data_IF_328447078929
#
_entry.id   IF_328447078929
#
_cell.length_a   1.000
_cell.length_b   1.000
_cell.length_c   1.000
_cell.angle_alpha   90.00
_cell.angle_beta   90.00
_cell.angle_gamma   90.00
#
_symmetry.space_group_name_H-M   'P 1'
#
loop_
_entity.id
_entity.type
_entity.pdbx_description
1 polymer ?
#
# COMPACT_ATOMS: atom_id res chain seq x y z
N UNK A 1 22.60 5.73 -9.49
CA UNK A 1 21.48 7.05 -9.56
C UNK A 1 20.81 7.45 -11.23
N UNK A 2 21.67 7.42 -12.41
CA UNK A 2 21.00 7.87 -13.63
C UNK A 2 19.94 6.99 -14.03
N UNK A 3 20.19 5.51 -13.59
CA UNK A 3 19.29 4.18 -14.12
C UNK A 3 18.02 4.68 -13.65
N UNK A 4 17.73 5.02 -12.34
CA UNK A 4 16.77 5.35 -11.64
C UNK A 4 15.80 6.88 -12.30
N UNK A 5 16.47 7.67 -12.32
CA UNK A 5 16.20 9.33 -13.06
C UNK A 5 15.65 9.13 -14.26
N UNK A 6 16.27 7.77 -15.19
CA UNK A 6 16.01 7.17 -16.42
C UNK A 6 14.64 6.70 -16.66
N UNK A 7 14.54 5.30 -15.01
CA UNK A 7 13.18 4.88 -14.98
C UNK A 7 11.79 5.67 -14.65
N UNK A 8 12.24 6.49 -13.72
CA UNK A 8 11.52 7.91 -13.26
C UNK A 8 11.02 8.19 -14.37
N UNK A 9 11.87 9.34 -15.39
CA UNK A 9 11.55 9.85 -16.72
C UNK A 9 10.41 8.68 -17.98
N UNK A 10 10.85 7.43 -17.84
CA UNK A 10 10.05 7.11 -19.02
C UNK A 10 8.75 6.54 -17.97
N UNK A 11 8.53 6.14 -16.63
CA UNK A 11 7.22 6.51 -16.32
C UNK A 11 6.31 7.38 -16.58
N UNK A 12 6.71 8.55 -16.20
CA UNK A 12 6.18 10.28 -16.50
C UNK A 12 6.01 10.70 -18.43
N UNK A 13 7.37 9.85 -19.05
CA UNK A 13 6.71 10.28 -20.03
C UNK A 13 5.35 9.37 -20.89
N UNK A 14 5.47 8.08 -20.08
CA UNK A 14 4.73 7.20 -21.10
C UNK A 14 2.93 7.72 -20.34
N UNK A 15 3.18 8.02 -18.62
CA UNK A 15 1.86 8.53 -18.37
C UNK A 15 0.78 9.04 -18.81
N UNK A 16 1.34 9.69 -19.53
CA UNK A 16 0.19 11.02 -20.49
C UNK A 16 -0.21 10.23 -21.38
N UNK A 17 0.59 9.72 -22.49
CA UNK A 17 -0.42 8.88 -23.68
C UNK A 17 -0.83 7.68 -23.57
N UNK A 18 -0.54 6.95 -22.39
CA UNK A 18 -0.96 5.73 -22.05
C UNK A 18 -2.16 5.71 -20.71
N UNK A 19 -2.35 6.67 -19.98
CA UNK A 19 -3.09 6.50 -19.02
C UNK A 19 -4.00 8.00 -18.95
N UNK A 20 -3.25 8.40 -19.30
CA UNK A 20 -3.79 10.30 -19.07
C UNK A 20 -4.99 10.13 -20.51
N UNK A 21 -4.48 10.31 -21.54
CA UNK A 21 -4.89 10.72 -22.92
C UNK A 21 -5.83 9.21 -23.58
N UNK A 22 -7.00 9.69 -23.07
CA UNK A 22 -8.16 8.68 -23.29
C UNK A 22 -7.93 7.30 -23.19
N UNK A 23 -7.75 7.14 -21.96
CA UNK A 23 -7.58 5.62 -21.08
C UNK A 23 -8.14 4.49 -21.64
N UNK A 24 -7.86 2.87 -22.32
CA UNK A 24 -8.49 1.69 -22.36
C UNK A 24 -7.66 1.21 -21.79
N UNK A 25 -7.92 -0.15 -21.55
CA UNK A 25 -7.26 -1.33 -20.47
C UNK A 25 -5.97 -1.64 -21.65
N UNK A 26 -6.13 -1.88 -22.94
CA UNK A 26 -4.78 -2.15 -24.04
C UNK A 26 -3.49 -1.26 -23.60
N UNK A 27 -3.78 0.19 -23.46
CA UNK A 27 -2.86 1.09 -23.34
C UNK A 27 -2.58 1.05 -21.68
N UNK A 28 -3.48 1.26 -20.66
CA UNK A 28 -3.13 0.63 -19.37
C UNK A 28 -2.36 -0.79 -19.70
N UNK A 29 -2.52 -1.63 -20.11
CA UNK A 29 -1.61 -2.55 -19.96
C UNK A 29 -0.51 -2.36 -20.24
N UNK A 30 -0.14 -1.63 -21.84
CA UNK A 30 0.99 -1.55 -22.47
C UNK A 30 1.77 -0.78 -21.95
N UNK A 31 1.35 0.41 -20.91
CA UNK A 31 1.92 0.92 -19.98
C UNK A 31 2.91 0.04 -18.80
N UNK A 32 2.38 -1.05 -18.19
CA UNK A 32 2.41 -1.92 -17.10
C UNK A 32 3.62 -2.95 -17.90
N UNK A 33 3.25 -3.16 -18.94
CA UNK A 33 4.51 -3.94 -19.24
C UNK A 33 5.74 -3.36 -19.65
N UNK A 34 5.38 -2.26 -20.46
CA UNK A 34 6.86 -1.33 -20.76
C UNK A 34 7.23 -0.82 -19.29
N UNK A 35 6.68 0.07 -18.54
CA UNK A 35 7.54 0.41 -17.44
C UNK A 35 8.33 -1.13 -16.25
N UNK A 36 7.12 -2.14 -16.67
CA UNK A 36 7.76 -3.22 -14.77
C UNK A 36 8.76 -3.98 -16.29
N UNK A 37 8.72 -4.37 -17.49
CA UNK A 37 9.61 -5.05 -18.20
C UNK A 37 11.21 -4.32 -18.16
N UNK A 38 11.23 -2.41 -18.04
CA UNK A 38 12.06 -2.22 -17.92
C UNK A 38 12.83 -2.11 -16.46
N UNK A 39 11.89 -2.31 -15.45
CA UNK A 39 12.41 -2.59 -13.91
C UNK A 39 13.10 -4.37 -13.92
N UNK A 40 12.16 -5.41 -15.24
CA UNK A 40 12.90 -6.42 -15.00
C UNK A 40 13.91 -6.66 -15.45
N UNK A 41 14.24 -5.82 -16.73
CA UNK A 41 15.75 -5.68 -17.77
C UNK A 41 16.61 -5.89 -16.85
N UNK A 42 16.40 -4.54 -15.84
CA UNK A 42 17.28 -3.56 -14.71
C UNK A 42 18.04 -4.91 -13.89
N UNK A 43 16.97 -5.77 -13.04
CA UNK A 43 16.77 -6.65 -12.60
C UNK A 43 17.69 -7.81 -13.05
N UNK A 44 17.59 -8.17 -14.01
CA UNK A 44 18.15 -9.43 -14.87
C UNK A 44 19.61 -9.09 -15.10
N UNK A 45 19.99 -8.08 -15.68
CA UNK A 45 21.53 -7.23 -16.16
C UNK A 45 22.15 -6.58 -14.79
N UNK A 46 21.34 -7.60 -13.86
CA UNK A 46 22.22 -6.44 -12.62
C UNK A 46 23.55 -7.48 -12.47
N UNK A 47 24.92 -6.69 -12.10
CA UNK A 47 25.79 -7.13 -11.53
C UNK A 47 26.14 -5.84 -10.67
N UNK A 48 26.51 -6.90 -9.36
CA UNK A 48 27.30 -6.10 -8.47
C UNK A 48 25.89 -5.27 -7.42
N UNK A 49 24.81 -5.04 -8.38
CA UNK A 49 23.61 -3.73 -7.50
C UNK A 49 22.83 -4.28 -6.53
N UNK A 50 22.59 -4.39 -5.67
CA UNK A 50 21.89 -4.55 -4.56
C UNK A 50 22.81 -4.94 -3.62
N UNK A 51 22.80 -4.40 -2.23
CA UNK A 51 23.43 -4.56 -0.84
C UNK A 51 23.94 -6.29 -0.88
N UNK A 52 22.74 -7.18 -1.09
CA UNK A 52 22.97 -8.67 -0.49
C UNK A 52 23.12 -9.63 -1.92
N UNK A 53 23.86 -8.97 -2.46
CA UNK A 53 24.16 -9.44 -4.34
C UNK A 53 24.86 -10.78 -3.94
N UNK A 54 26.33 -10.60 -3.33
CA UNK A 54 27.07 -11.61 -3.49
C UNK A 54 26.65 -12.56 -2.14
N UNK A 55 25.75 -11.90 -1.33
CA UNK A 55 24.91 -13.04 -0.25
C UNK A 55 24.13 -13.69 -0.85
N UNK A 56 23.27 -13.53 -1.87
CA UNK A 56 22.42 -14.70 -2.83
C UNK A 56 23.20 -15.46 -3.10
N UNK A 57 24.18 -14.84 -4.35
CA UNK A 57 25.23 -16.13 -4.38
C UNK A 57 25.55 -17.15 -3.93
N UNK A 58 26.07 -17.06 -2.42
CA UNK A 58 26.29 -18.14 -1.62
C UNK A 58 25.55 -18.65 -1.33
N UNK A 59 24.14 -18.24 -1.10
CA UNK A 59 23.13 -18.80 -0.74
C UNK A 59 22.50 -20.07 -1.36
N UNK A 60 22.47 -19.58 -3.26
CA UNK A 60 22.28 -20.25 -4.23
C UNK A 60 23.10 -21.27 -4.05
N UNK A 61 25.08 -21.18 -3.96
CA UNK A 61 25.28 -22.35 -4.06
C UNK A 61 24.93 -23.36 -2.79
N UNK A 62 25.17 -22.86 -1.83
CA UNK A 62 25.18 -23.76 -0.62
C UNK A 62 23.33 -24.31 -0.59
N UNK A 63 22.60 -24.37 -1.07
CA UNK A 63 21.20 -24.80 -1.21
C UNK A 63 21.67 -25.72 -2.87
N UNK A 64 21.95 -25.13 -3.92
CA UNK A 64 22.28 -26.06 -5.04
C UNK A 64 23.36 -27.30 -4.37
N UNK A 65 23.96 -27.39 -3.47
CA UNK A 65 24.91 -28.02 -3.14
C UNK A 65 24.38 -29.05 -1.95
N UNK A 66 23.54 -28.94 -1.28
CA UNK A 66 22.45 -29.41 -0.03
C UNK A 66 22.38 -30.66 -0.54
N UNK A 67 22.24 -31.71 -0.33
CA UNK A 67 21.35 -33.19 -0.25
C UNK A 67 20.21 -32.66 0.43
N UNK A 68 19.07 -33.67 -0.48
CA UNK A 68 17.92 -33.88 0.36
C UNK A 68 16.73 -32.56 0.85
N UNK A 69 17.08 -33.04 2.24
CA UNK A 69 16.12 -32.14 3.27
C UNK A 69 17.10 -30.87 3.82
N UNK A 70 18.45 -31.52 4.10
CA UNK A 70 19.27 -30.26 4.61
C UNK A 70 19.64 -29.06 4.06
N UNK A 71 19.03 -28.89 2.75
CA UNK A 71 18.79 -27.43 2.74
C UNK A 71 17.66 -26.38 3.45
N UNK A 72 17.52 -27.01 4.49
CA UNK A 72 16.65 -26.43 5.37
C UNK A 72 17.05 -26.24 6.79
N UNK A 73 19.10 -26.76 7.24
CA UNK A 73 19.61 -26.49 7.76
C UNK A 73 20.25 -25.14 7.56
N UNK A 74 20.45 -24.29 7.17
CA UNK A 74 20.88 -22.93 6.71
C UNK A 74 19.83 -21.80 7.19
N UNK A 75 18.73 -22.15 7.91
CA UNK A 75 17.63 -21.00 8.51
C UNK A 75 17.44 -20.44 7.67
N UNK A 76 16.91 -20.56 6.27
CA UNK A 76 16.10 -19.72 5.73
C UNK A 76 14.66 -20.12 5.59
N UNK A 77 13.57 -19.27 5.19
CA UNK A 77 12.66 -19.98 4.88
C UNK A 77 12.20 -20.82 3.75
N UNK A 78 11.48 -21.27 4.10
CA UNK A 78 10.81 -22.25 3.55
C UNK A 78 10.49 -22.11 1.94
N UNK A 79 9.86 -21.50 1.79
CA UNK A 79 9.17 -21.02 0.55
C UNK A 79 10.18 -20.40 -0.41
N UNK A 80 11.36 -19.84 -0.06
CA UNK A 80 12.63 -18.91 -0.09
C UNK A 80 13.15 -20.54 -0.76
N UNK A 81 13.71 -21.15 0.52
CA UNK A 81 14.50 -22.27 0.05
C UNK A 81 14.19 -23.64 -0.91
N UNK A 82 12.80 -23.73 -1.03
CA UNK A 82 12.04 -24.68 -2.23
C UNK A 82 12.54 -24.15 -3.59
N UNK A 83 12.23 -22.49 -3.72
CA UNK A 83 12.21 -22.12 -4.79
C UNK A 83 13.63 -22.01 -5.29
N UNK A 84 14.57 -21.41 -4.14
CA UNK A 84 15.92 -21.78 -4.87
C UNK A 84 16.45 -23.21 -4.88
N UNK A 85 16.18 -24.22 -4.39
CA UNK A 85 16.45 -25.42 -4.60
C UNK A 85 15.86 -25.87 -6.30
N UNK A 86 14.83 -25.44 -6.68
CA UNK A 86 14.16 -25.75 -7.92
C UNK A 86 14.60 -24.96 -8.77
N UNK A 87 15.24 -23.77 -9.00
CA UNK A 87 15.54 -23.18 -9.89
C UNK A 87 17.23 -24.13 -10.12
N UNK A 88 18.18 -24.14 -8.75
CA UNK A 88 18.92 -24.77 -9.23
C UNK A 88 19.45 -26.33 -9.69
N UNK A 89 17.90 -26.67 -9.41
CA UNK A 89 18.08 -28.33 -10.68
C UNK A 89 18.10 -28.08 -11.61
N UNK A 90 17.68 -26.71 -12.58
CA UNK A 90 17.17 -26.70 -14.13
C UNK A 90 18.72 -26.24 -14.91
N UNK A 91 19.58 -24.80 -13.43
CA UNK A 91 20.71 -24.11 -13.60
C UNK A 91 21.81 -23.53 -13.20
N UNK A 92 23.01 -23.80 -12.92
CA UNK A 92 23.83 -23.48 -12.39
C UNK A 92 24.22 -21.44 -12.72
N UNK A 93 23.32 -21.16 -13.63
CA UNK A 93 23.73 -19.80 -13.47
C UNK A 93 22.91 -18.94 -12.41
N UNK A 94 23.32 -17.99 -12.08
CA UNK A 94 23.15 -17.09 -10.63
C UNK A 94 21.99 -15.62 -11.77
N UNK A 95 22.53 -15.89 -12.93
CA UNK A 95 21.89 -14.84 -13.26
C UNK A 95 19.98 -15.00 -13.31
N UNK A 96 19.92 -16.58 -14.03
CA UNK A 96 18.13 -16.98 -13.83
C UNK A 96 17.85 -17.19 -12.71
N UNK A 97 18.46 -17.11 -11.39
CA UNK A 97 18.19 -16.93 -9.85
C UNK A 97 17.41 -15.80 -9.70
N UNK A 98 18.42 -14.69 -10.28
CA UNK A 98 17.65 -13.51 -10.31
C UNK A 98 16.66 -12.82 -11.23
N UNK A 99 16.60 -13.60 -12.69
CA UNK A 99 15.48 -13.66 -13.40
C UNK A 99 13.93 -14.08 -12.97
N UNK A 100 14.11 -14.78 -12.20
CA UNK A 100 13.23 -15.81 -11.68
C UNK A 100 12.72 -14.81 -10.25
N UNK A 101 13.38 -14.70 -9.67
CA UNK A 101 13.19 -13.27 -8.53
C UNK A 101 12.55 -12.37 -8.83
N UNK A 102 12.74 -11.42 -9.58
CA UNK A 102 12.46 -10.69 -10.03
C UNK A 102 11.06 -10.44 -10.27
N UNK A 103 10.95 -11.66 -11.23
CA UNK A 103 9.40 -12.22 -11.74
C UNK A 103 8.53 -12.21 -10.41
N UNK A 104 8.99 -12.92 -9.53
CA UNK A 104 8.52 -13.04 -8.31
C UNK A 104 8.57 -11.70 -7.42
N UNK A 105 8.70 -11.01 -7.96
CA UNK A 105 8.30 -10.13 -7.40
C UNK A 105 7.33 -9.22 -8.10
N UNK A 106 8.18 -8.52 -9.13
CA UNK A 106 7.50 -7.61 -10.04
C UNK A 106 6.14 -7.90 -10.98
N UNK A 107 5.72 -8.86 -10.94
CA UNK A 107 4.34 -9.71 -11.57
C UNK A 107 3.34 -9.54 -10.33
N UNK A 108 3.49 -9.81 -9.27
CA UNK A 108 2.28 -9.61 -8.39
C UNK A 108 2.42 -8.24 -8.11
N UNK A 109 3.52 -7.15 -7.99
CA UNK A 109 3.27 -5.94 -7.73
C UNK A 109 2.64 -5.05 -9.07
N UNK A 110 3.17 -5.36 -10.20
CA UNK A 110 2.54 -5.08 -11.79
C UNK A 110 1.13 -5.80 -11.56
N UNK A 111 0.91 -6.87 -11.10
CA UNK A 111 -0.96 -6.69 -10.91
C UNK A 111 -1.44 -6.68 -10.26
N UNK A 112 -1.30 -6.25 -8.74
CA UNK A 112 -1.40 -5.23 -7.72
C UNK A 112 -1.94 -4.11 -8.17
N UNK A 113 -1.21 -3.37 -8.95
CA UNK A 113 -0.97 -1.35 -9.63
C UNK A 113 -2.13 -2.03 -10.64
N UNK A 114 -1.99 -2.64 -11.55
CA UNK A 114 -2.98 -2.64 -12.58
C UNK A 114 -4.09 -2.90 -12.33
N UNK A 115 -4.79 -3.62 -11.45
CA UNK A 115 -6.22 -4.14 -11.07
C UNK A 115 -6.82 -3.24 -10.00
N UNK A 116 -5.95 -2.82 -9.15
CA UNK A 116 -6.40 -2.18 -7.81
C UNK A 116 -6.06 -0.44 -7.67
N UNK A 117 -5.04 0.34 -8.33
CA UNK A 117 -4.63 1.34 -8.39
C UNK A 117 -5.77 2.13 -9.13
N UNK A 118 -6.08 3.32 -8.06
CA UNK A 118 -6.94 4.32 -8.56
C UNK A 118 -6.15 5.09 -9.79
N UNK A 119 -4.74 4.69 -10.00
CA UNK A 119 -3.58 6.00 -10.82
C UNK A 119 -2.46 4.96 -10.87
N UNK A 120 -2.31 4.19 -12.12
CA UNK A 120 -1.69 3.48 -12.55
C UNK A 120 -0.53 3.92 -12.66
N UNK A 121 0.38 4.99 -13.07
CA UNK A 121 1.23 5.91 -13.11
C UNK A 121 2.19 6.19 -11.89
N UNK A 122 0.92 6.82 -10.98
CA UNK A 122 1.09 7.61 -9.73
C UNK A 122 1.70 6.85 -8.83
N UNK A 123 0.99 5.11 -8.72
CA UNK A 123 1.64 3.86 -7.97
C UNK A 123 2.51 3.39 -8.24
N UNK A 124 2.89 3.00 -9.81
CA UNK A 124 4.08 2.70 -10.34
C UNK A 124 5.54 4.01 -10.04
N UNK A 125 5.28 5.07 -10.52
CA UNK A 125 6.67 6.22 -9.62
C UNK A 125 6.64 6.11 -8.04
N UNK A 126 5.74 5.95 -7.42
CA UNK A 126 5.97 5.60 -6.08
C UNK A 126 6.48 4.56 -5.18
N UNK A 127 6.46 3.48 -5.99
CA UNK A 127 6.95 2.43 -6.20
C UNK A 127 8.62 2.27 -6.49
N UNK A 128 9.05 2.87 -7.34
CA UNK A 128 10.47 3.37 -7.50
C UNK A 128 11.27 4.30 -6.62
N UNK A 129 9.96 5.85 -6.37
CA UNK A 129 10.67 6.59 -5.64
C UNK A 129 10.57 6.74 -4.27
N UNK A 130 9.88 5.39 -3.42
CA UNK A 130 10.00 5.22 -2.06
C UNK A 130 10.65 3.91 -1.73
N UNK A 131 11.58 3.58 -2.87
CA UNK A 131 12.79 2.57 -3.27
C UNK A 131 12.38 1.33 -2.60
N UNK A 132 11.23 1.07 -3.09
CA UNK A 132 10.56 -0.62 -3.11
C UNK A 132 11.23 -1.53 -4.48
N UNK A 133 11.31 -0.25 -5.22
CA UNK A 133 12.43 -1.10 -6.83
C UNK A 133 13.37 -1.33 -6.37
N UNK A 134 14.74 -0.52 -5.62
CA UNK A 134 15.57 -0.75 -5.28
C UNK A 134 16.07 -1.64 -4.09
N UNK A 135 14.97 -2.10 -2.83
CA UNK A 135 14.93 -2.81 -2.14
C UNK A 135 14.74 -4.32 -2.79
N UNK A 136 14.03 -4.55 -3.79
CA UNK A 136 13.64 -5.68 -5.37
C UNK A 136 14.69 -6.41 -5.34
N UNK A 137 16.26 -4.79 -5.06
CA UNK A 137 17.34 -5.90 -5.63
C UNK A 137 18.07 -5.66 -4.53
N UNK A 138 18.22 -5.76 -3.11
CA UNK A 138 18.66 -5.53 -2.22
C UNK A 138 18.11 -6.97 -1.28
N UNK A 139 16.84 -6.75 -0.74
CA UNK A 139 16.20 -7.71 0.32
C UNK A 139 15.13 -8.76 -0.28
N UNK A 140 15.60 -9.34 -1.52
CA UNK A 140 14.54 -10.31 -2.51
C UNK A 140 13.84 -10.97 -1.78
N UNK A 141 14.10 -11.31 -0.27
CA UNK A 141 13.44 -12.71 0.01
C UNK A 141 12.53 -11.55 0.96
N UNK A 142 12.43 -10.00 1.69
CA UNK A 142 11.57 -9.30 1.88
C UNK A 142 10.81 -8.50 0.76
N UNK A 143 10.91 -8.89 0.16
CA UNK A 143 10.76 -8.45 -1.79
C UNK A 143 9.51 -9.03 -2.07
N UNK A 144 9.71 -10.38 -1.71
CA UNK A 144 8.60 -10.87 -2.36
C UNK A 144 7.34 -10.77 -1.83
N UNK A 145 7.92 -11.15 -0.23
CA UNK A 145 7.15 -11.06 1.17
C UNK A 145 6.41 -9.59 0.81
N UNK A 146 6.76 -8.70 0.46
CA UNK A 146 5.52 -7.16 0.42
C UNK A 146 4.81 -7.25 -0.73
N UNK A 147 5.51 -8.00 -2.11
CA UNK A 147 4.86 -8.24 -3.21
C UNK A 147 3.60 -8.52 -2.86
N UNK A 148 3.58 -10.20 -2.23
CA UNK A 148 2.34 -11.18 -2.07
C UNK A 148 1.40 -10.14 -1.01
N UNK A 149 1.89 -9.34 0.08
CA UNK A 149 1.16 -8.61 0.90
C UNK A 149 0.32 -7.48 -0.25
N UNK A 150 0.89 -6.79 -1.02
CA UNK A 150 0.28 -5.71 -1.51
C UNK A 150 -0.85 -6.43 -2.37
N UNK A 151 -0.89 -7.71 -3.19
CA UNK A 151 -2.12 -8.05 -3.51
C UNK A 151 -3.13 -8.25 -2.65
N UNK A 152 -3.02 -8.64 -1.52
CA UNK A 152 -3.87 -8.70 -0.15
C UNK A 152 -4.65 -7.46 -0.03
N UNK A 153 -4.38 -6.49 -0.61
CA UNK A 153 -4.65 -4.92 -0.81
C UNK A 153 -6.21 -4.82 -0.84
N UNK A 154 -6.98 -5.36 -1.91
CA UNK A 154 -8.10 -5.68 -2.03
C UNK A 154 -8.90 -6.53 -0.55
N UNK A 155 -8.57 -6.89 -0.40
CA UNK A 155 -9.35 -8.12 0.53
C UNK A 155 -9.06 -7.30 2.29
N UNK A 156 -7.89 -6.30 2.12
CA UNK A 156 -8.04 -5.60 3.36
C UNK A 156 -8.65 -4.19 3.25
N UNK A 157 -9.25 -3.67 1.90
CA UNK A 157 -10.51 -2.96 2.12
C UNK A 157 -11.96 -3.29 2.35
N UNK A 158 -11.65 -4.85 1.52
CA UNK A 158 -13.57 -5.10 1.83
C UNK A 158 -13.47 -5.86 3.13
N UNK A 159 -12.35 -5.69 3.94
CA UNK A 159 -12.03 -6.59 5.74
C UNK A 159 -12.75 -8.02 5.94
N UNK A 160 -12.15 -8.71 4.42
CA UNK A 160 -11.93 -9.92 4.59
C UNK A 160 -10.81 -10.66 5.54
N UNK A 161 -11.24 -10.62 6.56
CA UNK A 161 -10.08 -10.93 7.26
C UNK A 161 -9.05 -12.31 7.28
N UNK A 162 -9.56 -13.04 6.64
CA UNK A 162 -9.49 -14.71 6.58
C UNK A 162 -8.39 -14.93 5.33
N UNK A 163 -8.55 -13.90 4.02
CA UNK A 163 -7.95 -13.86 3.04
C UNK A 163 -6.66 -13.04 3.02
N UNK A 164 -6.81 -11.90 4.28
CA UNK A 164 -5.62 -11.37 4.73
C UNK A 164 -4.52 -11.65 5.35
N UNK A 165 -4.93 -12.73 6.40
CA UNK A 165 -4.03 -13.82 7.53
C UNK A 165 -3.47 -14.70 6.21
N UNK A 166 -4.51 -15.19 4.98
CA UNK A 166 -3.43 -16.52 4.21
C UNK A 166 -2.82 -15.56 3.13
N UNK A 167 -2.82 -14.58 3.11
CA UNK A 167 -1.80 -13.57 2.27
C UNK A 167 -0.29 -13.28 3.34
N UNK A 168 -0.51 -12.91 4.65
CA UNK A 168 0.50 -12.82 5.49
C UNK A 168 0.85 -14.28 5.83
N UNK A 169 0.37 -15.45 5.60
CA UNK A 169 1.37 -16.54 5.80
C UNK A 169 1.63 -17.11 4.58
N UNK A 170 0.93 -16.83 3.21
CA UNK A 170 2.14 -16.97 2.00
C UNK A 170 3.42 -16.35 2.13
N UNK A 171 3.12 -15.10 2.29
CA UNK A 171 4.44 -14.28 2.67
C UNK A 171 5.74 -14.44 3.58
N UNK A 172 5.37 -14.76 5.30
CA UNK A 172 5.68 -15.23 6.04
C UNK A 172 6.56 -17.17 5.10
N UNK A 173 6.22 -17.78 4.20
CA UNK A 173 7.18 -18.28 4.03
C UNK A 173 8.37 -17.75 2.98
N UNK A 174 8.54 -16.80 2.41
CA UNK A 174 9.37 -15.93 2.17
C UNK A 174 10.51 -14.92 2.93
N UNK A 175 9.68 -14.81 4.00
CA UNK A 175 9.92 -13.77 4.92
C UNK A 175 9.25 -13.74 6.06
N UNK A 176 9.88 -14.34 7.20
CA UNK A 176 9.14 -14.46 8.49
C UNK A 176 8.95 -13.18 9.33
N UNK A 177 9.37 -12.17 8.86
CA UNK A 177 9.47 -10.95 9.78
C UNK A 177 7.82 -10.45 9.17
N UNK A 178 7.35 -10.87 8.30
CA UNK A 178 5.98 -10.34 8.22
C UNK A 178 4.86 -10.86 8.86
N UNK A 179 5.46 -11.90 9.91
CA UNK A 179 4.49 -12.02 11.36
C UNK A 179 3.79 -11.01 11.96
N UNK A 180 4.73 -9.70 12.01
CA UNK A 180 4.54 -8.55 12.33
C UNK A 180 3.05 -7.46 12.42
N UNK A 181 2.37 -8.31 10.80
CA UNK A 181 1.93 -7.62 10.12
C UNK A 181 0.18 -8.11 10.70
N UNK A 182 0.19 -8.91 11.56
CA UNK A 182 -0.84 -9.57 12.12
C UNK A 182 -1.24 -8.56 13.19
N UNK A 183 -0.70 -8.36 14.47
CA UNK A 183 -1.21 -7.30 15.13
C UNK A 183 -1.00 -5.78 14.85
N UNK A 184 -0.72 -5.42 14.14
CA UNK A 184 -0.56 -4.11 13.33
C UNK A 184 -1.94 -3.98 12.35
N UNK A 185 -1.81 -5.30 11.32
CA UNK A 185 -3.48 -4.91 10.52
C UNK A 185 -4.94 -5.15 11.44
N UNK A 186 -4.72 -6.22 12.83
CA UNK A 186 -5.66 -5.83 13.52
C UNK A 186 -6.30 -4.74 14.44
N UNK A 187 -4.96 -4.08 15.20
CA UNK A 187 -5.01 -2.84 15.40
C UNK A 187 -5.78 -1.98 14.41
N UNK A 188 -5.60 -1.83 13.07
CA UNK A 188 -5.75 -0.95 11.91
C UNK A 188 -6.67 -1.22 11.46
N UNK A 189 -7.55 -2.46 11.81
CA UNK A 189 -8.98 -3.08 11.24
C UNK A 189 -9.66 -2.33 12.24
N UNK A 190 -9.30 -2.72 13.73
CA UNK A 190 -10.67 -2.71 14.87
C UNK A 190 -10.85 -1.17 15.34
N UNK A 191 -9.36 -0.27 15.36
CA UNK A 191 -9.86 0.73 15.80
C UNK A 191 -9.43 2.03 14.85
N UNK A 192 -10.16 3.07 15.13
CA UNK A 192 -10.10 4.02 14.04
C UNK A 192 -9.28 4.98 14.35
N UNK A 193 -9.26 5.96 13.71
CA UNK A 193 -7.81 6.89 14.04
C UNK A 193 -9.02 8.25 14.73
N UNK A 194 -9.22 8.86 15.47
CA UNK A 194 -9.83 9.84 16.03
C UNK A 194 -8.83 10.69 16.62
N UNK A 195 -9.69 11.85 17.27
CA UNK A 195 -9.34 12.97 17.96
C UNK A 195 -8.53 12.92 19.14
N UNK A 196 -9.00 11.42 19.53
CA UNK A 196 -8.51 10.33 20.86
C UNK A 196 -7.24 9.47 20.36
N UNK A 197 -7.63 8.85 20.13
CA UNK A 197 -6.65 7.20 19.33
C UNK A 197 -5.12 8.21 18.84
N UNK A 198 -5.40 9.13 17.65
CA UNK A 198 -4.11 9.65 17.55
C UNK A 198 -3.25 9.99 18.16
N UNK A 199 -3.49 10.98 19.46
CA UNK A 199 -2.71 11.65 20.48
C UNK A 199 -2.33 10.22 21.39
N UNK A 200 -3.31 9.30 21.83
CA UNK A 200 -2.49 8.02 22.80
C UNK A 200 -1.41 7.21 21.68
N UNK A 201 -1.68 6.89 20.41
CA UNK A 201 -0.35 7.00 19.44
C UNK A 201 0.85 7.34 19.72
N UNK A 202 0.93 9.15 19.78
CA UNK A 202 1.96 9.58 19.86
C UNK A 202 2.72 9.28 21.40
N UNK A 203 1.51 9.11 22.53
CA UNK A 203 2.06 8.92 23.61
C UNK A 203 3.20 7.79 23.61
N UNK A 204 2.30 6.61 23.08
CA UNK A 204 2.63 5.29 23.30
C UNK A 204 4.24 5.02 22.14
N UNK A 205 4.59 6.05 20.83
CA UNK A 205 5.53 6.49 20.43
C UNK A 205 6.51 6.48 20.99
N UNK A 206 6.21 7.69 22.08
CA UNK A 206 7.26 8.65 23.00
C UNK A 206 7.85 7.58 23.83
N UNK A 207 6.73 6.39 25.02
CA UNK A 207 7.10 5.51 26.16
C UNK A 207 8.06 4.80 24.94
N UNK A 208 7.91 3.99 24.01
CA UNK A 208 8.50 3.07 22.96
C UNK A 208 9.76 3.87 22.38
N UNK A 209 9.89 4.31 22.23
CA UNK A 209 11.15 5.19 22.42
C UNK A 209 12.07 5.73 23.00
N UNK A 210 11.61 5.80 24.14
CA UNK A 210 12.28 5.97 25.51
C UNK A 210 12.96 4.73 25.96
N UNK A 211 11.94 3.55 25.95
CA UNK A 211 11.82 2.50 26.66
C UNK A 211 12.46 1.68 25.74
N UNK A 212 12.98 1.75 24.46
CA UNK A 212 13.53 0.85 23.04
C UNK A 212 14.14 0.13 23.62
N UNK A 213 15.12 0.51 24.28
CA UNK A 213 16.67 -0.73 25.21
C UNK A 213 16.43 -1.53 26.30
N UNK A 214 15.63 -1.61 26.92
CA UNK A 214 14.73 -2.26 27.71
C UNK A 214 14.08 -3.21 26.87
N UNK A 215 13.14 -2.49 25.86
CA UNK A 215 12.06 -3.68 25.32
C UNK A 215 13.33 -4.76 24.86
N UNK A 216 14.22 -3.88 23.65
CA UNK A 216 15.14 -4.61 22.99
C UNK A 216 15.65 -6.13 23.97
N UNK A 217 16.40 -5.64 24.66
CA UNK A 217 16.70 -7.08 26.04
C UNK A 217 15.51 -7.63 26.52
N UNK A 218 14.57 -7.41 26.69
CA UNK A 218 13.55 -8.40 27.22
C UNK A 218 13.25 -8.80 25.89
N UNK A 219 12.66 -8.60 24.66
CA UNK A 219 12.81 -9.21 23.35
C UNK A 219 13.73 -10.46 23.15
N UNK A 220 15.42 -9.90 23.51
CA UNK A 220 16.29 -11.20 22.63
C UNK A 220 16.38 -12.24 24.43
N UNK A 221 15.89 -12.28 25.49
CA UNK A 221 15.47 -12.63 26.55
C UNK A 221 14.91 -13.87 25.67
N UNK A 222 13.70 -13.49 25.52
CA UNK A 222 12.45 -14.49 24.86
C UNK A 222 12.50 -14.82 23.49
N UNK A 223 13.28 -14.55 22.85
CA UNK A 223 13.60 -14.98 21.48
C UNK A 223 14.98 -15.17 21.17
N UNK A 224 15.99 -16.01 22.15
CA UNK A 224 17.81 -16.05 22.19
C UNK A 224 18.45 -15.96 21.07
N UNK A 225 17.56 -16.60 19.80
CA UNK A 225 18.61 -16.31 17.82
C UNK A 225 18.72 -14.87 17.65
N UNK A 226 18.34 -13.97 17.97
CA UNK A 226 18.33 -12.50 17.91
C UNK A 226 19.66 -12.05 18.79
N UNK A 227 20.42 -12.67 19.76
CA UNK A 227 21.20 -12.53 20.56
C UNK A 227 22.57 -11.83 20.10
N UNK A 228 22.95 -12.15 19.27
CA UNK A 228 23.76 -11.77 18.17
C UNK A 228 23.47 -10.52 17.97
N UNK A 229 22.63 -9.75 17.51
CA UNK A 229 22.19 -9.16 16.90
C UNK A 229 22.32 -7.35 18.24
N UNK A 230 22.32 -8.22 19.07
CA UNK A 230 22.58 -6.51 20.31
C UNK A 230 24.16 -6.84 20.70
N UNK A 231 24.90 -7.35 19.99
CA UNK A 231 26.33 -7.27 20.25
C UNK A 231 26.73 -6.75 18.84
N UNK A 232 26.34 -6.56 17.81
CA UNK A 232 26.63 -5.43 16.57
C UNK A 232 26.23 -4.65 16.96
N UNK A 233 27.47 -3.76 16.51
CA UNK A 233 27.76 -2.07 16.70
C UNK A 233 26.52 -1.71 15.85
N UNK A 234 26.35 -1.88 14.85
CA UNK A 234 25.35 -1.65 13.85
C UNK A 234 23.91 -1.12 14.24
N UNK A 235 23.26 -2.30 15.50
CA UNK A 235 22.26 -1.94 15.98
C UNK A 235 22.18 -0.94 16.78
N UNK A 236 23.02 -0.17 17.41
CA UNK A 236 23.15 1.03 18.39
C UNK A 236 23.29 2.08 17.10
N UNK A 237 23.62 2.22 16.06
CA UNK A 237 23.32 3.22 15.18
C UNK A 237 21.40 3.21 14.32
N UNK A 238 21.25 4.28 14.41
CA UNK A 238 19.88 4.78 14.10
C UNK A 238 20.13 5.25 12.49
N UNK A 239 18.81 5.70 11.59
CA UNK A 239 18.74 6.36 10.70
C UNK A 239 19.07 7.61 11.08
N UNK A 240 19.33 8.35 9.95
CA UNK A 240 19.38 9.90 10.42
C UNK A 240 18.27 10.71 10.33
N UNK A 241 18.02 11.37 10.90
CA UNK A 241 16.31 11.81 11.30
C UNK A 241 15.60 12.24 9.61
N UNK A 242 16.67 12.66 9.10
CA UNK A 242 15.83 13.08 7.54
C UNK A 242 14.54 11.95 6.74
N UNK A 243 15.26 10.60 7.08
CA UNK A 243 14.35 9.50 6.48
C UNK A 243 12.60 9.64 6.99
N UNK A 244 12.84 9.96 7.85
CA UNK A 244 11.18 10.47 8.57
C UNK A 244 10.48 11.54 7.97
N UNK A 245 10.75 12.37 7.40
CA UNK A 245 10.35 13.20 6.63
C UNK A 245 9.19 12.73 5.33
N UNK A 246 9.66 11.89 4.74
CA UNK A 246 8.67 11.19 3.86
C UNK A 246 7.65 10.73 4.75
N UNK A 247 7.85 9.39 5.48
CA UNK A 247 6.92 8.72 5.98
C UNK A 247 5.86 9.71 6.83
N UNK A 248 6.35 11.39 7.01
CA UNK A 248 5.83 12.21 7.83
C UNK A 248 4.46 12.86 6.73
N UNK A 249 5.69 12.86 5.78
CA UNK A 249 4.37 14.08 5.15
C UNK A 249 3.56 12.93 4.60
N UNK A 250 3.69 11.51 4.38
CA UNK A 250 2.50 10.60 3.76
C UNK A 250 1.52 10.36 4.94
N UNK A 251 1.98 10.46 6.50
CA UNK A 251 1.29 10.43 7.69
C UNK A 251 0.12 11.50 7.79
N UNK A 252 0.57 13.08 7.20
CA UNK A 252 -0.34 14.24 7.70
C UNK A 252 -1.24 14.21 6.44
N UNK A 253 -0.91 13.37 5.28
CA UNK A 253 -2.05 13.67 4.27
C UNK A 253 -2.78 12.47 4.23
N UNK A 254 -2.86 11.47 5.00
CA UNK A 254 -3.53 10.55 5.22
C UNK A 254 -4.20 10.98 6.50
N UNK A 255 -3.75 11.66 7.28
CA UNK A 255 -4.42 12.14 8.17
C UNK A 255 -5.68 13.05 7.82
N UNK A 256 -5.04 14.24 6.88
CA UNK A 256 -5.67 15.29 6.85
C UNK A 256 -7.16 14.37 5.83
N UNK A 257 -6.84 13.85 4.81
CA UNK A 257 -7.39 12.73 3.90
C UNK A 257 -8.54 12.27 4.96
N UNK A 258 -7.96 11.29 5.80
CA UNK A 258 -9.27 10.70 6.85
C UNK A 258 -10.17 11.73 7.77
N UNK A 259 -9.85 12.79 8.33
CA UNK A 259 -10.59 13.65 8.69
C UNK A 259 -11.85 14.77 8.13
N UNK A 260 -11.22 14.62 6.47
CA UNK A 260 -11.82 15.58 5.14
C UNK A 260 -12.60 14.44 4.55
N UNK A 261 -12.98 14.75 3.48
CA UNK A 261 -13.72 14.36 2.19
C UNK A 261 -13.65 13.15 1.98
N UNK A 262 -12.46 13.05 1.70
CA UNK A 262 -11.98 11.04 1.50
C UNK A 262 -12.75 10.58 2.60
N UNK A 263 -12.29 10.24 4.02
CA UNK A 263 -12.48 9.64 5.05
C UNK A 263 -14.28 9.51 5.14
N UNK A 264 -15.10 10.62 4.81
CA UNK A 264 -16.56 10.87 4.97
C UNK A 264 -17.02 9.73 3.63
N UNK A 265 -16.15 9.66 2.47
CA UNK A 265 -16.41 8.60 1.39
C UNK A 265 -16.22 7.47 1.47
N UNK A 266 -15.11 7.27 2.34
CA UNK A 266 -14.59 5.73 2.27
C UNK A 266 -14.05 5.66 3.78
N UNK A 267 -14.82 5.29 4.60
CA UNK A 267 -14.88 5.20 5.87
C UNK A 267 -13.70 4.14 6.92
N UNK A 268 -13.70 2.97 5.89
CA UNK A 268 -13.06 2.01 6.15
C UNK A 268 -11.85 1.70 5.90
N UNK A 269 -11.96 1.78 4.48
CA UNK A 269 -10.27 2.18 3.52
C UNK A 269 -9.37 3.28 4.71
N UNK A 270 -10.17 4.42 4.43
CA UNK A 270 -9.44 5.38 4.85
C UNK A 270 -8.76 5.68 6.37
N UNK A 271 -9.57 4.56 7.25
CA UNK A 271 -9.41 4.43 8.75
C UNK A 271 -8.26 3.23 8.53
N UNK A 272 -8.44 2.34 7.99
CA UNK A 272 -7.39 1.54 7.71
C UNK A 272 -5.47 1.59 7.54
N UNK A 273 -5.98 2.26 6.05
CA UNK A 273 -4.47 2.67 5.47
C UNK A 273 -4.47 3.63 6.37
N UNK A 274 -4.37 5.13 6.88
CA UNK A 274 -4.18 6.36 7.92
C UNK A 274 -3.90 5.19 8.91
N UNK A 275 -4.23 4.83 9.93
CA UNK A 275 -3.44 3.32 10.64
C UNK A 275 -1.92 3.07 9.51
N UNK A 276 -1.93 2.45 8.83
CA UNK A 276 -0.83 2.37 8.15
C UNK A 276 -0.19 3.20 8.18
N UNK A 277 -0.25 4.16 7.48
CA UNK A 277 0.73 5.34 7.52
C UNK A 277 1.33 5.79 8.81
N UNK A 278 0.09 5.84 10.05
CA UNK A 278 0.95 6.01 11.41
C UNK A 278 1.74 5.45 12.11
N UNK A 279 1.74 4.24 11.89
CA UNK A 279 2.29 3.14 12.24
C UNK A 279 3.57 3.12 11.65
N UNK A 280 3.70 3.42 10.35
CA UNK A 280 4.92 3.36 9.35
C UNK A 280 5.82 4.66 9.79
N UNK A 281 5.10 5.93 10.13
CA UNK A 281 6.15 6.89 10.70
C UNK A 281 6.27 6.77 12.40
N UNK A 282 5.21 5.69 13.19
CA UNK A 282 5.94 5.36 14.49
C UNK A 282 7.23 3.94 14.24
N UNK A 283 7.56 3.35 13.34
CA UNK A 283 8.36 2.41 12.83
C UNK A 283 9.19 3.30 12.60
N UNK A 284 9.56 4.18 11.76
CA UNK A 284 10.44 4.97 10.92
C UNK A 284 11.34 5.75 12.20
N UNK A 285 10.10 6.60 13.22
CA UNK A 285 10.91 7.36 13.87
C UNK A 285 11.82 6.46 15.16
N UNK A 286 11.05 5.30 15.34
CA UNK A 286 12.16 4.18 16.16
C UNK A 286 12.89 3.70 15.67
N UNK A 287 13.11 3.91 14.33
CA UNK A 287 14.32 3.65 13.25
C UNK A 287 15.83 4.27 13.16
N UNK A 288 15.51 5.47 13.96
CA UNK A 288 16.47 6.65 14.02
C UNK A 288 17.05 6.15 15.43
N UNK A 289 16.90 5.57 15.87
CA UNK A 289 17.39 4.85 17.16
C UNK A 289 18.28 3.56 16.82
N UNK A 290 17.43 2.83 16.23
CA UNK A 290 17.57 1.35 16.21
C UNK A 290 16.99 1.04 14.44
N UNK A 291 18.37 0.99 13.60
CA UNK A 291 17.79 1.05 11.88
C UNK A 291 17.55 -0.22 11.59
N UNK A 292 17.80 -1.40 12.23
CA UNK A 292 16.87 -2.81 11.79
C UNK A 292 15.29 -2.47 12.26
N UNK A 293 14.87 -1.87 12.59
CA UNK A 293 13.35 -1.75 12.47
C UNK A 293 12.77 -1.50 11.66
N UNK A 294 13.31 -0.46 11.08
CA UNK A 294 12.66 -0.21 9.61
C UNK A 294 11.74 -1.39 8.66
N UNK A 295 12.60 -2.49 8.51
CA UNK A 295 12.24 -3.55 7.88
C UNK A 295 11.07 -3.83 8.72
N UNK A 296 10.59 -3.73 9.66
CA UNK A 296 9.30 -4.12 9.50
C UNK A 296 8.08 -2.91 9.07
N UNK A 297 8.43 -1.43 8.88
CA UNK A 297 7.59 -0.70 8.11
C UNK A 297 6.94 -1.27 6.82
N UNK A 298 7.90 -1.85 5.86
CA UNK A 298 7.93 -1.91 4.34
C UNK A 298 6.66 -2.80 4.35
N UNK A 299 5.97 -3.18 5.11
CA UNK A 299 4.92 -4.09 5.15
C UNK A 299 3.66 -2.98 5.28
N UNK A 300 3.73 -1.97 5.76
CA UNK A 300 2.79 -1.19 5.57
C UNK A 300 2.84 0.03 4.93
N UNK A 301 3.78 0.60 4.85
CA UNK A 301 4.55 0.85 3.52
C UNK A 301 4.33 0.71 2.31
N UNK A 302 4.86 -0.17 1.49
CA UNK A 302 4.36 -0.56 0.65
C UNK A 302 2.64 -0.74 -0.18
N UNK A 303 1.70 -0.25 0.54
CA UNK A 303 0.01 -0.22 0.76
C UNK A 303 -0.22 1.54 0.79
N UNK A 304 1.10 2.31 1.04
CA UNK A 304 1.16 4.12 0.54
C UNK A 304 1.08 3.89 -0.85
N UNK A 305 1.58 3.05 -2.01
CA UNK A 305 1.30 2.98 -2.94
C UNK A 305 0.01 2.93 -3.81
N UNK A 306 -0.78 2.56 -2.90
CA UNK A 306 -1.70 2.10 -3.36
C UNK A 306 -2.75 3.66 -3.17
N UNK A 307 -2.77 3.77 -1.58
CA UNK A 307 -3.70 4.50 -0.95
C UNK A 307 -3.47 6.38 -1.64
N UNK A 308 -2.34 6.70 -1.20
CA UNK A 308 -2.31 7.66 -2.17
C UNK A 308 -2.36 8.23 -3.70
N UNK A 309 -2.40 7.57 -4.45
CA UNK A 309 -3.15 7.16 -5.79
C UNK A 309 -4.69 7.50 -5.22
N UNK A 310 -5.29 6.83 -4.66
CA UNK A 310 -6.92 6.58 -4.12
C UNK A 310 -7.06 8.10 -3.46
N UNK A 311 -6.28 8.56 -2.69
CA UNK A 311 -6.49 10.11 -2.48
C UNK A 311 -7.02 10.97 -3.27
N UNK A 312 -5.26 10.95 -3.97
CA UNK A 312 -5.48 12.08 -4.85
C UNK A 312 -6.36 12.10 -6.10
N UNK A 313 -6.51 10.88 -6.67
CA UNK A 313 -7.81 10.45 -7.35
C UNK A 313 -9.36 11.06 -6.93
N UNK A 314 -9.81 10.99 -5.60
CA UNK A 314 -10.70 11.31 -5.02
C UNK A 314 -10.36 13.11 -5.08
N UNK A 315 -9.98 13.71 -4.48
CA UNK A 315 -9.45 14.69 -5.00
C UNK A 315 -9.51 15.98 -6.02
N UNK A 316 -8.85 14.80 -6.93
CA UNK A 316 -9.03 15.20 -8.28
C UNK A 316 -10.32 15.18 -8.93
N UNK A 317 -11.20 14.88 -8.63
CA UNK A 317 -12.44 14.39 -9.12
C UNK A 317 -13.57 15.19 -8.71
N UNK A 318 -12.87 15.62 -7.48
CA UNK A 318 -13.81 16.82 -6.31
C UNK A 318 -13.79 18.04 -7.28
N UNK A 319 -12.56 18.24 -7.55
CA UNK A 319 -12.04 19.46 -8.77
C UNK A 319 -12.74 19.46 -9.58
N UNK A 320 -12.58 18.77 -10.47
CA UNK A 320 -12.68 18.56 -11.69
C UNK A 320 -14.71 18.71 -11.77
N UNK A 321 -15.88 18.18 -10.65
CA UNK A 321 -16.85 18.12 -10.69
C UNK A 321 -17.27 19.71 -10.17
N UNK A 322 -16.64 20.57 -9.34
CA UNK A 322 -16.73 21.71 -8.70
C UNK A 322 -16.39 22.75 -10.41
N UNK A 323 -15.11 22.30 -11.07
CA UNK A 323 -14.88 22.95 -12.38
C UNK A 323 -16.52 23.03 -13.17
N UNK A 324 -16.41 22.05 -13.45
CA UNK A 324 -17.49 21.60 -14.42
C UNK A 324 -19.04 22.09 -13.87
N UNK A 325 -19.22 22.16 -12.94
CA UNK A 325 -20.37 22.56 -11.99
C UNK A 325 -20.24 24.56 -12.11
N UNK A 326 -19.20 24.53 -11.78
CA UNK A 326 -19.16 26.90 -12.21
C UNK A 326 -18.89 27.01 -13.24
N UNK A 327 -18.93 26.08 -14.56
CA UNK A 327 -19.14 26.58 -16.26
C UNK A 327 -20.94 26.17 -16.49
N UNK A 328 -21.69 25.20 -15.73
CA UNK A 328 -22.76 24.53 -15.74
C UNK A 328 -22.93 24.15 -14.60
N UNK A 329 -24.60 24.46 -13.98
CA UNK A 329 -24.74 24.17 -12.72
C UNK A 329 -24.94 22.65 -12.55
N UNK A 330 -25.71 22.12 -13.97
CA UNK A 330 -26.30 21.07 -14.50
C UNK A 330 -25.43 20.07 -14.85
N UNK A 331 -24.09 20.39 -14.94
CA UNK A 331 -22.79 19.44 -15.31
C UNK A 331 -23.14 18.16 -14.32
N UNK A 332 -23.45 16.96 -15.35
CA UNK A 332 -22.82 15.69 -15.27
C UNK A 332 -21.60 14.99 -15.01
N UNK A 333 -21.01 14.95 -14.13
CA UNK A 333 -19.31 14.66 -14.14
C UNK A 333 -19.54 13.04 -14.22
N UNK A 334 -18.88 12.47 -14.84
CA UNK A 334 -18.53 11.43 -14.73
C UNK A 334 -17.11 10.71 -14.33
N UNK A 335 -16.82 9.89 -13.57
CA UNK A 335 -15.53 9.80 -13.28
C UNK A 335 -15.24 8.89 -13.99
N UNK A 336 -13.64 8.83 -14.18
CA UNK A 336 -12.91 7.56 -14.93
C UNK A 336 -13.34 6.10 -14.11
N UNK A 337 -13.38 5.03 -14.46
CA UNK A 337 -13.87 3.70 -13.86
C UNK A 337 -12.24 3.60 -13.70
N UNK A 338 -11.91 2.70 -12.77
CA UNK A 338 -11.00 1.77 -12.37
C UNK A 338 -10.69 0.38 -13.56
N UNK A 339 -9.81 -0.24 -13.54
CA UNK A 339 -9.67 -1.49 -14.69
C UNK A 339 -10.52 -2.58 -14.05
N UNK A 340 -10.68 -2.68 -12.66
CA UNK A 340 -11.47 -3.35 -11.87
C UNK A 340 -12.82 -3.44 -12.57
N UNK A 341 -13.43 -2.38 -11.95
CA UNK A 341 -14.95 -1.76 -12.51
C UNK A 341 -14.88 -1.77 -14.11
N UNK A 342 -14.58 -1.36 -14.85
CA UNK A 342 -14.72 -1.66 -15.68
C UNK A 342 -14.53 -2.93 -16.90
N UNK A 343 -14.07 -3.88 -16.06
CA UNK A 343 -13.94 -5.54 -15.93
C UNK A 343 -15.22 -6.18 -15.61
N UNK A 344 -15.71 -5.54 -14.19
CA UNK A 344 -16.80 -6.48 -13.92
C UNK A 344 -18.17 -5.36 -15.01
N UNK A 345 -17.70 -4.37 -15.04
CA UNK A 345 -18.70 -3.67 -16.21
C UNK A 345 -19.07 -4.90 -17.21
N UNK A 346 -18.24 -4.83 -17.87
CA UNK A 346 -18.20 -5.69 -19.05
C UNK A 346 -18.40 -7.41 -18.98
N UNK A 347 -18.52 -7.93 -17.57
CA UNK A 347 -18.29 -9.75 -17.45
C UNK A 347 -19.05 -9.22 -16.21
N UNK A 348 -20.23 -8.46 -16.20
CA UNK A 348 -21.39 -9.01 -14.62
C UNK A 348 -21.54 -10.36 -14.20
N UNK A 349 -21.85 -11.42 -15.27
CA UNK A 349 -21.90 -12.73 -15.16
C UNK A 349 -20.78 -13.68 -14.42
N UNK A 350 -19.05 -13.07 -14.10
CA UNK A 350 -18.38 -13.81 -13.47
C UNK A 350 -18.10 -13.39 -12.30
N UNK A 351 -18.54 -12.24 -12.35
CA UNK A 351 -18.88 -11.58 -10.57
C UNK A 351 -20.28 -11.68 -9.51
N UNK A 352 -21.14 -12.23 -10.28
CA UNK A 352 -22.34 -12.53 -9.56
C UNK A 352 -22.08 -13.56 -8.42
N UNK A 353 -21.48 -14.91 -8.59
CA UNK A 353 -21.11 -15.67 -7.95
C UNK A 353 -20.29 -15.36 -6.55
N UNK A 354 -19.67 -14.30 -6.37
CA UNK A 354 -18.94 -13.88 -5.44
C UNK A 354 -19.83 -12.97 -4.66
N UNK A 355 -21.09 -12.64 -5.06
CA UNK A 355 -21.98 -11.40 -4.34
C UNK A 355 -22.64 -12.55 -3.41
N UNK A 356 -22.44 -13.37 -3.48
CA UNK A 356 -22.91 -14.90 -1.97
C UNK A 356 -23.51 -14.07 -0.69
N UNK A 357 -23.33 -13.05 -0.50
CA UNK A 357 -23.83 -12.22 1.27
C UNK A 357 -23.76 -11.12 0.95
N UNK A 358 -24.97 -10.66 -0.08
CA UNK A 358 -25.85 -9.54 0.48
C UNK A 358 -26.77 -9.99 1.30
N UNK A 359 -26.83 -8.98 2.24
CA UNK A 359 -28.11 -9.22 3.17
C UNK A 359 -29.10 -9.78 2.71
N UNK A 360 -30.07 -11.01 2.33
CA UNK A 360 -31.40 -10.92 2.07
C UNK A 360 -32.33 -10.01 2.18
N UNK A 361 -32.34 -9.38 1.12
CA UNK A 361 -33.74 -8.37 0.90
C UNK A 361 -34.99 -9.54 1.28
N UNK A 362 -35.14 -9.49 2.41
CA UNK A 362 -36.48 -9.25 3.13
C UNK A 362 -37.07 -8.49 2.66
N UNK A 363 -38.16 -9.42 1.56
CA UNK A 363 -39.76 -9.45 1.08
C UNK A 363 -40.23 -7.86 1.97
N UNK A 364 -40.32 -6.58 1.55
CA UNK A 364 -40.95 -5.42 2.12
C UNK A 364 -42.23 -6.03 2.25
N UNK A 365 -42.07 -6.35 3.42
CA UNK A 365 -43.92 -6.40 4.42
C UNK A 365 -43.96 -4.60 4.54
N UNK A 366 -44.60 -4.28 3.61
CA UNK A 366 -44.85 -2.36 4.32
C UNK A 366 -45.11 -2.38 5.58
N UNK A 367 -44.19 -1.78 6.72
CA UNK A 367 -44.45 -1.38 7.80
C UNK A 367 -43.80 0.03 7.23
N UNK A 368 -44.64 1.13 8.04
CA UNK A 368 -44.65 2.64 8.37
C UNK A 368 -43.44 3.05 8.46
N UNK A 369 -42.06 3.62 8.29
CA UNK A 369 -40.93 4.26 8.66
C UNK A 369 -41.23 4.60 9.99
N UNK A 370 -40.43 4.06 11.00
CA UNK A 370 -40.91 5.11 12.13
C UNK A 370 -40.02 6.41 11.82
N UNK A 371 -41.16 7.29 12.62
CA UNK A 371 -40.76 8.72 11.93
C UNK A 371 -39.46 9.61 12.41
N UNK A 372 -38.74 8.97 13.44
CA UNK A 372 -37.88 9.16 13.46
C UNK A 372 -36.14 8.55 12.35
N UNK A 373 -36.53 8.22 11.51
CA UNK A 373 -35.79 7.93 9.93
C UNK A 373 -35.79 8.65 9.10
N UNK A 374 -37.23 9.79 9.29
CA UNK A 374 -37.53 10.76 8.25
C UNK A 374 -36.97 11.61 8.85
N UNK A 375 -36.88 11.89 10.11
CA UNK A 375 -35.83 13.20 11.00
C UNK A 375 -34.91 12.88 10.89
N UNK A 376 -33.33 11.80 10.81
CA UNK A 376 -32.57 11.55 10.58
C UNK A 376 -31.90 11.82 9.04
N UNK A 377 -32.79 11.29 7.94
CA UNK A 377 -32.45 11.70 7.05
C UNK A 377 -32.59 13.23 6.60
N UNK A 378 -34.01 14.09 6.66
CA UNK A 378 -33.73 15.08 6.87
C UNK A 378 -32.77 16.24 7.38
N UNK A 379 -32.27 15.76 8.73
CA UNK A 379 -30.79 16.83 9.08
C UNK A 379 -29.48 16.00 8.45
N UNK A 380 -29.23 14.86 7.76
CA UNK A 380 -28.50 14.45 6.94
C UNK A 380 -28.57 15.77 5.66
N UNK A 381 -29.64 15.81 4.69
CA UNK A 381 -29.91 16.62 3.93
C UNK A 381 -29.62 17.83 4.12
N UNK A 382 -29.85 18.42 5.42
CA UNK A 382 -29.57 19.84 6.11
C UNK A 382 -28.55 20.30 6.49
N UNK A 383 -27.68 19.04 6.79
CA UNK A 383 -26.55 19.24 7.22
C UNK A 383 -25.32 19.27 5.66
N UNK A 384 -25.71 18.16 4.68
CA UNK A 384 -25.07 18.47 3.58
C UNK A 384 -25.10 19.97 2.54
N UNK A 385 -26.62 20.74 2.62
CA UNK A 385 -26.59 21.55 2.50
C UNK A 385 -25.79 23.28 3.32
N UNK A 386 -26.10 22.85 4.88
CA UNK A 386 -25.36 23.42 5.35
C UNK A 386 -23.51 23.58 5.32
N UNK A 387 -23.22 22.35 5.21
CA UNK A 387 -21.69 21.88 4.75
C UNK A 387 -20.84 22.83 3.14
N UNK A 388 -22.03 22.43 1.95
CA UNK A 388 -22.44 23.28 0.72
C UNK A 388 -22.12 24.81 1.08
N UNK A 389 -23.13 25.28 1.80
CA UNK A 389 -23.19 26.56 2.05
C UNK A 389 -22.14 27.07 2.64
N UNK A 390 -21.02 26.88 3.62
CA UNK A 390 -20.00 27.05 4.31
C UNK A 390 -19.05 26.99 3.26
N UNK A 391 -18.88 26.02 2.53
CA UNK A 391 -17.69 26.24 1.66
C UNK A 391 -17.99 27.54 0.46
N UNK A 392 -19.19 27.14 0.34
CA UNK A 392 -19.63 28.60 -0.56
C UNK A 392 -19.45 30.09 -0.17
N UNK A 393 -19.22 30.21 1.19
CA UNK A 393 -19.46 31.43 2.14
C UNK A 393 -17.57 31.61 2.17
N UNK A 394 -17.31 30.79 2.44
CA UNK A 394 -15.74 30.89 2.66
C UNK A 394 -14.93 31.51 1.79
N UNK A 395 -15.39 31.42 0.19
CA UNK A 395 -15.40 31.78 -1.34
C UNK A 395 -15.39 33.04 -1.66
N UNK A 396 -16.57 33.46 -0.69
CA UNK A 396 -17.25 34.57 -1.49
C UNK A 396 -17.12 36.18 -0.28
N UNK A 397 -15.76 36.26 -0.85
CA UNK A 397 -15.48 37.80 -0.80
C UNK A 397 -14.95 38.38 -1.73
N UNK A 398 -16.48 39.44 -2.13
CA UNK A 398 -16.66 40.18 -3.32
C UNK A 398 -17.41 39.81 -4.51
N UNK A 399 -18.21 40.04 -4.47
CA UNK A 399 -18.89 41.19 -5.45
C UNK A 399 -20.52 40.93 -5.52
N UNK A 400 -20.97 42.11 -5.23
CA UNK A 400 -22.57 42.72 -5.71
C UNK A 400 -23.05 42.64 -6.80
N UNK A 401 -24.05 41.70 -7.14
CA UNK A 401 -24.66 41.34 -8.48
C UNK A 401 -26.05 40.78 -8.02
N UNK A 402 -27.19 41.76 -8.31
CA UNK A 402 -28.68 41.99 -7.24
C UNK A 402 -29.14 40.42 -7.91
N UNK A 403 -30.13 40.22 -6.75
CA UNK A 403 -31.44 39.72 -7.07
C UNK A 403 -32.60 40.01 -7.84
N UNK A 404 -33.47 38.96 -8.52
CA UNK A 404 -34.62 39.12 -8.98
C UNK A 404 -35.23 37.74 -9.23
N UNK A 405 -36.63 37.35 -9.00
CA UNK A 405 -36.74 36.28 -8.58
C UNK A 405 -38.28 35.62 -10.02
N UNK A 406 -38.07 34.28 -10.51
CA UNK A 406 -39.33 34.50 -11.17
C UNK A 406 -39.76 32.70 -10.01
#
# INVERSE_FOLDING_TARGET
MAVYLILMALVLVLAYPLIEHKPNVVKKLCYVIVTFGAMYLISVFRYGLGNDYYSYIYIFWNIKNAPGLSIFNYGYEPGFTIVTKLISMFTADVNIMYAVYALLILIPTAYAIFRYSENIWMSTMMFISLTFFYCSLSFIRQSIAFAIILCAYRFMKERNHFMVLLFIFLACLFHSTVIVLIPLYLIAAFIKPTKITVPIYAILTALVYLLSWPILRLAVVLLPQYKGYLELSFITQGYSPVYIIVPAIITALALIAHFTGYGKAYPKESALFTNFAIFNFIIWFIATKHFVIERFSMYLYIMMIMFIPSIARYYMNCAKAYLARRKNPDAVVEFDKTVDEVIRSKHPEKYAHNAGTEPKKEKAVSQPVPEKAEAELSDIEKEKQRILAEIMAEDGGDSDIATKPV
#
